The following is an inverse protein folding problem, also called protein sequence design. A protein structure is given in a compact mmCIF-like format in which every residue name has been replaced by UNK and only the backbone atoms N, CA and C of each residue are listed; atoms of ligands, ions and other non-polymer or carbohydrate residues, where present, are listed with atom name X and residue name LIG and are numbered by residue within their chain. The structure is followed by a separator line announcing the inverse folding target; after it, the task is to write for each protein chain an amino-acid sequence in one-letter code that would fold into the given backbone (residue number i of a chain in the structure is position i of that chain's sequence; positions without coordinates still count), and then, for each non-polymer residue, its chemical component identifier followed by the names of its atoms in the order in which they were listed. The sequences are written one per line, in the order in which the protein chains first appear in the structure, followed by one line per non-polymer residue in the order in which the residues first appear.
data_IF_751923513609
#
_entry.id   IF_751923513609
#
_cell.length_a   1.000
_cell.length_b   1.000
_cell.length_c   1.000
_cell.angle_alpha   90.00
_cell.angle_beta   90.00
_cell.angle_gamma   90.00
#
_symmetry.space_group_name_H-M   'P 1'
#
loop_
_entity.id
_entity.type
_entity.pdbx_description
1 polymer ?
#
# COMPACT_ATOMS: atom_id res chain seq x y z
N UNK A 1 -1.23 -46.53 -11.76
CA UNK A 1 -0.73 -44.88 -12.34
C UNK A 1 -1.66 -44.01 -10.81
N UNK A 2 -0.66 -43.64 -10.35
CA UNK A 2 -0.77 -42.98 -9.18
C UNK A 2 -0.21 -41.21 -9.25
N UNK A 3 -1.26 -40.53 -9.57
CA UNK A 3 -1.44 -38.98 -9.16
C UNK A 3 -0.93 -38.73 -7.99
N UNK A 4 0.07 -37.87 -7.96
CA UNK A 4 0.76 -36.81 -6.62
C UNK A 4 0.07 -35.58 -7.14
N UNK A 5 -0.25 -34.86 -6.19
CA UNK A 5 -0.67 -32.91 -6.11
C UNK A 5 0.30 -32.83 -5.31
N UNK A 6 1.44 -31.60 -5.49
CA UNK A 6 1.92 -31.27 -4.19
C UNK A 6 1.51 -29.93 -4.33
N UNK A 7 0.45 -29.49 -3.51
CA UNK A 7 0.31 -27.93 -2.86
C UNK A 7 1.12 -27.26 -1.98
N UNK A 8 2.03 -26.47 -2.59
CA UNK A 8 2.82 -25.78 -0.84
C UNK A 8 2.16 -24.81 -1.11
N UNK A 9 2.50 -23.75 0.24
CA UNK A 9 2.27 -22.51 0.23
C UNK A 9 2.98 -22.12 1.18
N UNK A 10 4.15 -20.56 1.09
CA UNK A 10 4.85 -20.14 1.77
C UNK A 10 4.64 -18.94 1.92
N UNK A 11 4.54 -18.05 2.82
CA UNK A 11 4.65 -16.75 3.08
C UNK A 11 5.43 -15.93 2.47
N UNK A 12 5.11 -15.05 1.70
CA UNK A 12 5.56 -13.85 1.07
C UNK A 12 7.19 -13.89 1.73
N UNK A 13 7.95 -13.47 1.14
CA UNK A 13 9.68 -13.45 1.86
C UNK A 13 9.51 -11.86 1.87
N UNK A 14 9.24 -11.28 1.69
CA UNK A 14 9.16 -10.00 0.61
C UNK A 14 8.40 -9.40 0.79
N UNK A 15 7.31 -9.09 1.42
CA UNK A 15 5.99 -8.15 1.86
C UNK A 15 5.45 -9.26 2.88
N UNK A 16 5.36 -8.07 3.68
CA UNK A 16 4.65 -8.14 5.28
C UNK A 16 3.41 -7.54 5.27
N UNK A 17 2.03 -8.16 5.49
CA UNK A 17 0.55 -7.59 5.25
C UNK A 17 0.40 -7.17 6.76
N UNK A 18 -0.53 -6.35 6.83
CA UNK A 18 -0.73 -5.71 8.20
C UNK A 18 -2.33 -5.03 8.01
N UNK A 19 -3.17 -5.46 8.55
CA UNK A 19 -4.60 -4.63 8.40
C UNK A 19 -5.37 -4.69 9.88
N UNK A 20 -6.52 -4.57 10.22
CA UNK A 20 -7.52 -4.78 11.02
C UNK A 20 -8.09 -3.35 11.43
N UNK A 21 -8.68 -2.94 12.51
CA UNK A 21 -10.19 -1.99 13.04
C UNK A 21 -9.15 -1.29 13.89
N UNK A 22 -9.68 0.46 13.53
CA UNK A 22 -9.15 1.69 14.40
C UNK A 22 -10.49 1.79 15.38
N UNK A 23 -10.21 1.59 16.65
CA UNK A 23 -11.06 1.86 17.73
C UNK A 23 -10.14 2.91 18.44
N UNK A 24 -11.63 3.63 18.82
CA UNK A 24 -10.93 4.92 19.63
C UNK A 24 -12.09 5.66 19.92
N UNK A 25 -11.94 6.86 21.14
CA UNK A 25 -12.47 7.92 21.52
C UNK A 25 -11.79 9.10 21.35
N UNK A 26 -12.24 10.48 20.61
CA UNK A 26 -11.63 11.41 19.98
C UNK A 26 -12.65 12.19 21.59
N UNK A 27 -11.87 13.04 22.87
CA UNK A 27 -11.56 13.69 23.47
C UNK A 27 -11.35 15.08 23.49
N UNK A 28 -12.08 16.03 24.04
CA UNK A 28 -11.86 16.94 23.96
C UNK A 28 -11.80 17.69 26.13
N UNK A 29 -9.91 17.20 26.23
CA UNK A 29 -9.20 17.23 26.96
C UNK A 29 -8.85 18.37 27.61
N UNK A 30 -9.08 19.44 28.79
CA UNK A 30 -8.05 19.80 29.47
C UNK A 30 -6.67 19.44 29.65
N UNK A 31 -5.76 20.60 29.56
CA UNK A 31 -4.22 19.87 30.63
C UNK A 31 -4.02 18.85 31.59
N UNK A 32 -5.33 18.74 31.88
CA UNK A 32 -5.43 17.72 33.77
C UNK A 32 -6.00 16.81 33.17
N UNK A 33 -5.93 16.10 31.97
CA UNK A 33 -6.90 15.08 31.14
C UNK A 33 -8.81 15.46 32.26
N UNK A 34 -9.24 16.49 32.31
CA UNK A 34 -10.90 16.87 32.41
C UNK A 34 -11.12 16.45 31.00
N UNK A 35 -12.20 15.77 30.85
CA UNK A 35 -12.96 15.57 29.14
C UNK A 35 -14.09 16.72 29.45
N UNK A 36 -14.03 17.14 28.47
CA UNK A 36 -15.25 17.84 28.28
C UNK A 36 -16.43 17.52 27.04
N UNK A 37 -15.66 16.85 26.18
CA UNK A 37 -16.73 15.76 25.05
C UNK A 37 -15.68 14.79 25.29
N UNK A 38 -16.57 13.87 24.84
CA UNK A 38 -16.34 12.03 24.34
C UNK A 38 -17.20 11.95 22.70
N UNK A 39 -16.50 11.83 22.53
CA UNK A 39 -17.02 11.78 21.08
C UNK A 39 -16.35 9.93 20.87
N UNK A 40 -17.41 8.90 20.74
CA UNK A 40 -16.71 7.71 20.42
C UNK A 40 -17.03 7.70 18.41
N UNK A 41 -15.75 7.82 18.19
CA UNK A 41 -15.59 7.72 16.42
C UNK A 41 -15.60 6.73 16.04
N UNK A 42 -16.76 6.04 16.42
CA UNK A 42 -17.36 4.70 15.48
C UNK A 42 -17.00 4.41 13.97
N UNK A 43 -16.46 5.12 13.61
CA UNK A 43 -15.87 5.34 11.71
C UNK A 43 -14.87 6.72 11.71
N UNK A 44 -13.58 6.25 12.20
CA UNK A 44 -12.66 7.13 12.03
C UNK A 44 -12.55 7.38 10.40
N UNK A 45 -11.20 8.31 9.77
CA UNK A 45 -11.41 8.96 8.87
C UNK A 45 -9.76 9.47 8.51
N UNK A 46 -8.74 9.25 7.62
CA UNK A 46 -7.25 9.29 7.86
C UNK A 46 -6.63 8.33 7.33
N UNK A 47 -5.67 8.36 7.92
CA UNK A 47 -4.64 7.46 7.13
C UNK A 47 -3.79 6.67 8.31
N UNK A 48 -3.06 5.50 7.55
CA UNK A 48 -2.57 4.65 8.23
C UNK A 48 -0.58 4.42 7.56
N UNK A 49 0.66 5.01 8.49
CA UNK A 49 1.62 5.13 8.29
C UNK A 49 2.56 3.85 8.40
N UNK A 50 3.44 3.10 7.43
CA UNK A 50 4.41 2.50 8.21
C UNK A 50 5.41 2.94 7.43
N UNK A 51 6.34 3.52 8.53
CA UNK A 51 8.13 3.99 8.12
C UNK A 51 9.16 2.84 8.51
N UNK A 52 10.00 2.99 7.33
CA UNK A 52 11.30 2.03 7.53
C UNK A 52 12.18 2.49 8.29
N UNK A 53 11.86 4.05 8.60
CA UNK A 53 12.52 4.91 9.87
C UNK A 53 11.70 5.72 10.76
N UNK A 54 12.04 5.81 11.59
CA UNK A 54 11.69 7.45 12.27
C UNK A 54 11.33 8.38 11.51
N UNK A 55 10.13 9.05 11.26
CA UNK A 55 9.78 9.93 10.87
C UNK A 55 10.00 11.34 11.32
N UNK A 56 10.71 12.23 11.18
CA UNK A 56 11.46 13.15 12.78
C UNK A 56 10.94 14.65 12.36
N UNK A 57 9.90 14.30 10.35
CA UNK A 57 9.89 15.84 10.27
C UNK A 57 8.80 15.83 8.24
N UNK A 58 7.19 15.36 9.54
CA UNK A 58 6.15 15.11 8.58
C UNK A 58 6.14 15.97 7.58
N UNK A 59 6.58 17.77 7.60
CA UNK A 59 6.72 18.36 6.78
C UNK A 59 7.13 18.52 5.36
N UNK A 60 8.26 17.45 5.28
CA UNK A 60 8.94 16.97 4.08
C UNK A 60 8.51 15.89 3.35
N UNK A 61 7.23 15.40 3.82
CA UNK A 61 6.88 14.03 3.18
C UNK A 61 6.50 14.66 1.72
N UNK A 62 6.37 13.60 0.97
CA UNK A 62 6.66 14.02 -0.74
C UNK A 62 6.31 12.59 -1.33
N UNK A 63 5.69 12.09 -2.27
CA UNK A 63 5.53 11.01 -3.23
C UNK A 63 7.09 10.30 -3.43
N UNK A 64 7.02 9.05 -3.19
CA UNK A 64 8.43 8.25 -3.74
C UNK A 64 8.65 8.36 -5.29
N UNK A 65 10.12 8.65 -5.34
CA UNK A 65 10.31 8.83 -6.73
C UNK A 65 10.63 7.84 -7.25
N UNK A 66 9.71 7.07 -7.85
CA UNK A 66 9.80 6.23 -8.88
C UNK A 66 10.49 6.48 -10.04
N UNK A 67 11.43 7.40 -10.45
CA UNK A 67 12.39 7.66 -11.42
C UNK A 67 13.69 7.07 -11.59
N UNK A 68 14.31 6.45 -12.47
CA UNK A 68 16.04 5.88 -12.32
C UNK A 68 16.83 6.93 -12.43
N UNK A 69 16.56 8.10 -11.57
CA UNK A 69 17.49 9.37 -12.14
C UNK A 69 18.07 9.87 -10.98
N UNK A 70 19.01 9.70 -9.96
CA UNK A 70 19.86 9.66 -9.14
C UNK A 70 20.18 11.36 -9.20
N UNK A 71 19.58 12.00 -10.13
CA UNK A 71 19.65 13.89 -9.86
C UNK A 71 19.00 14.27 -8.78
N UNK A 72 19.46 15.80 -8.71
CA UNK A 72 18.91 16.77 -7.94
C UNK A 72 17.57 17.00 -8.11
N UNK A 73 16.31 16.15 -7.26
CA UNK A 73 14.70 16.02 -7.79
C UNK A 73 14.25 17.24 -7.31
N UNK A 74 12.77 17.86 -8.14
CA UNK A 74 12.10 18.72 -6.71
C UNK A 74 10.75 18.05 -7.32
N UNK A 75 10.52 18.27 -6.04
CA UNK A 75 9.15 17.60 -5.55
C UNK A 75 7.99 18.81 -5.57
N UNK A 76 7.01 18.64 -6.04
CA UNK A 76 5.95 19.78 -6.26
C UNK A 76 4.32 18.79 -5.47
N UNK A 77 4.05 19.32 -4.22
CA UNK A 77 2.40 19.11 -3.71
C UNK A 77 1.86 19.97 -3.76
N UNK A 78 0.88 19.79 -3.05
CA UNK A 78 -0.54 21.33 -2.58
C UNK A 78 -1.04 21.47 -4.22
N UNK A 79 -0.70 20.63 -5.49
CA UNK A 79 -1.17 21.52 -6.90
C UNK A 79 -0.42 22.05 -7.15
N UNK A 80 1.00 22.47 -6.56
CA UNK A 80 1.78 23.32 -6.92
C UNK A 80 2.15 24.38 -6.13
N UNK A 81 1.53 24.44 -5.05
CA UNK A 81 1.69 25.48 -4.04
C UNK A 81 2.77 25.46 -2.84
N UNK A 82 3.71 24.38 -3.02
CA UNK A 82 4.71 23.71 -2.49
C UNK A 82 5.57 22.79 -3.00
N UNK A 83 6.75 22.96 -2.98
CA UNK A 83 8.29 22.24 -3.10
C UNK A 83 9.02 22.23 -2.58
N UNK A 84 9.88 21.25 -2.62
CA UNK A 84 11.39 20.91 -1.96
C UNK A 84 11.77 20.14 -3.27
N UNK A 85 13.25 20.87 -2.75
CA UNK A 85 14.40 19.87 -3.67
C UNK A 85 15.45 19.24 -2.99
N UNK A 86 15.54 17.73 -2.87
CA UNK A 86 16.28 16.97 -2.39
C UNK A 86 17.69 17.08 -2.86
N UNK A 87 18.75 16.69 -2.36
CA UNK A 87 20.26 15.83 -2.94
C UNK A 87 20.05 14.48 -2.87
N UNK A 88 19.60 14.18 -2.00
CA UNK A 88 19.68 12.66 -1.53
C UNK A 88 18.28 12.33 -1.77
N UNK A 89 17.80 12.10 -3.29
CA UNK A 89 16.65 11.36 -3.80
C UNK A 89 16.19 9.69 -3.58
N UNK A 90 15.61 9.55 -2.76
CA UNK A 90 15.73 7.98 -2.34
C UNK A 90 14.90 7.72 -3.97
N UNK A 91 14.73 6.81 -4.80
CA UNK A 91 14.41 6.86 -5.64
C UNK A 91 14.53 4.89 -5.95
N UNK A 92 13.71 4.37 -6.99
CA UNK A 92 13.58 3.13 -7.47
C UNK A 92 15.05 2.38 -7.80
N UNK A 93 15.92 3.20 -8.21
CA UNK A 93 17.40 2.12 -8.27
C UNK A 93 17.82 2.07 -6.87
N UNK A 94 17.64 3.46 -6.56
CA UNK A 94 18.51 3.38 -4.97
C UNK A 94 18.08 2.42 -4.34
N UNK A 95 16.71 2.24 -4.21
CA UNK A 95 16.23 1.26 -3.50
C UNK A 95 16.46 -0.30 -3.77
N UNK A 96 16.59 -0.32 -5.47
CA UNK A 96 16.61 -1.77 -5.67
C UNK A 96 18.04 -2.53 -5.91
N UNK A 97 19.17 -1.62 -5.59
CA UNK A 97 20.29 -1.70 -5.86
C UNK A 97 20.44 -2.81 -4.85
N UNK A 98 19.92 -3.22 -3.98
CA UNK A 98 20.20 -4.44 -3.21
C UNK A 98 21.65 -4.48 -1.97
N UNK A 99 21.92 -3.21 -1.98
CA UNK A 99 23.71 -3.60 -1.22
C UNK A 99 23.70 -2.47 0.20
N UNK A 100 22.10 -2.23 0.55
CA UNK A 100 21.93 -1.44 1.49
C UNK A 100 20.60 -1.71 2.76
N UNK A 101 21.24 -1.82 3.61
CA UNK A 101 20.12 -2.17 4.77
C UNK A 101 19.09 -1.82 4.99
N UNK A 102 19.02 -0.86 4.29
CA UNK A 102 17.54 0.18 3.77
C UNK A 102 16.60 -0.38 2.60
N UNK A 103 17.28 -0.84 1.81
CA UNK A 103 16.95 -1.31 0.50
C UNK A 103 15.52 -2.84 0.84
N UNK A 104 15.43 -3.22 1.38
CA UNK A 104 14.65 -4.24 2.25
C UNK A 104 14.67 -5.53 1.42
N UNK A 105 16.03 -5.62 0.58
CA UNK A 105 15.96 -7.08 -0.69
C UNK A 105 15.27 -6.80 -1.68
N UNK A 106 14.22 -5.55 -1.62
CA UNK A 106 13.43 -5.45 -2.93
C UNK A 106 14.76 -5.11 -4.39
N UNK A 107 14.83 -6.34 -4.66
CA UNK A 107 15.77 -5.93 -6.31
C UNK A 107 14.81 -6.12 -7.68
N UNK A 108 15.36 -5.30 -8.28
CA UNK A 108 14.69 -5.14 -9.49
C UNK A 108 14.61 -6.51 -10.47
N UNK A 109 15.19 -7.10 -9.92
CA UNK A 109 15.17 -8.57 -10.91
C UNK A 109 14.45 -9.76 -9.84
N UNK A 110 13.95 -9.86 -8.86
CA UNK A 110 13.06 -10.26 -7.81
C UNK A 110 11.71 -10.08 -8.48
N UNK A 111 10.81 -11.29 -7.95
CA UNK A 111 9.37 -10.92 -8.38
C UNK A 111 8.40 -10.21 -7.27
N UNK A 112 9.17 -9.19 -7.02
CA UNK A 112 8.55 -8.32 -5.55
C UNK A 112 9.33 -7.00 -5.33
N UNK A 113 10.08 -6.52 -6.30
CA UNK A 113 10.18 -5.71 -6.81
C UNK A 113 9.24 -4.70 -6.79
N UNK A 114 9.46 -2.87 -6.35
CA UNK A 114 8.71 -2.11 -6.13
C UNK A 114 7.78 -1.71 -7.70
N UNK A 115 8.62 -2.18 -8.54
CA UNK A 115 7.75 -1.88 -9.60
C UNK A 115 6.95 -2.86 -10.65
N UNK A 116 7.53 -3.99 -9.67
CA UNK A 116 6.30 -5.08 -9.64
C UNK A 116 5.20 -4.96 -9.08
N UNK A 117 5.28 -4.02 -7.45
CA UNK A 117 3.92 -4.44 -6.95
C UNK A 117 3.30 -2.88 -6.60
N UNK A 118 4.12 -1.54 -7.33
CA UNK A 118 3.48 -0.36 -6.82
C UNK A 118 3.52 -0.03 -8.40
N UNK A 119 2.24 0.98 -9.08
CA UNK A 119 2.23 1.41 -10.43
C UNK A 119 2.89 2.55 -10.51
N UNK A 120 3.64 2.89 -11.21
CA UNK A 120 4.14 4.71 -11.36
C UNK A 120 3.45 5.36 -11.94
N UNK A 121 1.82 4.99 -12.39
CA UNK A 121 1.67 6.15 -12.82
C UNK A 121 0.17 6.70 -11.79
N UNK A 122 0.41 5.75 -10.78
CA UNK A 122 -0.46 6.47 -9.13
C UNK A 122 -2.18 6.12 -9.71
N UNK A 123 -2.15 5.52 -10.76
CA UNK A 123 -3.56 4.71 -10.95
C UNK A 123 -3.32 3.29 -11.16
N UNK A 124 -4.90 3.07 -10.12
CA UNK A 124 -4.92 1.86 -9.58
C UNK A 124 -6.23 1.26 -10.37
N UNK A 125 -6.08 -0.24 -10.87
CA UNK A 125 -6.99 -0.75 -11.85
C UNK A 125 -8.62 -1.13 -10.64
N UNK A 126 -9.82 -0.19 -11.49
CA UNK A 126 -10.96 -0.44 -10.25
C UNK A 126 -11.96 -1.43 -10.96
N UNK A 127 -11.98 -1.61 -12.73
CA UNK A 127 -12.92 -2.59 -13.09
C UNK A 127 -12.25 -3.29 -14.09
N UNK A 128 -12.73 -4.48 -14.40
CA UNK A 128 -12.36 -5.40 -16.19
C UNK A 128 -14.02 -5.23 -16.85
N UNK A 129 -13.60 -4.45 -18.28
CA UNK A 129 -14.66 -4.15 -19.31
C UNK A 129 -14.31 -5.23 -20.28
N UNK A 130 -15.32 -5.27 -21.40
CA UNK A 130 -15.30 -6.37 -22.14
C UNK A 130 -14.06 -5.84 -22.89
N UNK A 131 -13.62 -4.77 -23.08
CA UNK A 131 -12.82 -3.78 -23.60
C UNK A 131 -11.37 -3.48 -23.30
N UNK A 132 -11.07 -3.60 -22.57
CA UNK A 132 -10.19 -3.64 -21.09
C UNK A 132 -10.11 -3.41 -19.85
N UNK A 133 -9.39 -2.99 -19.37
CA UNK A 133 -9.46 -1.95 -17.37
C UNK A 133 -9.66 -0.82 -17.71
N UNK A 134 -10.29 -0.69 -16.34
CA UNK A 134 -10.71 0.83 -15.79
C UNK A 134 -9.75 1.37 -15.07
N UNK A 135 -9.40 2.50 -15.06
CA UNK A 135 -8.25 2.93 -13.90
C UNK A 135 -8.79 4.00 -13.57
N UNK A 136 -8.45 4.30 -12.18
CA UNK A 136 -8.47 5.44 -11.31
C UNK A 136 -7.42 5.60 -10.73
N UNK A 137 -7.10 7.09 -10.10
CA UNK A 137 -6.00 8.22 -9.56
C UNK A 137 -6.33 7.21 -7.76
N UNK A 138 -5.48 7.04 -7.44
CA UNK A 138 -5.29 6.77 -6.24
C UNK A 138 -6.03 7.85 -5.34
N UNK A 139 -7.18 7.70 -4.28
CA UNK A 139 -7.54 8.97 -3.78
C UNK A 139 -6.76 10.27 -3.19
N UNK A 140 -7.13 11.43 -3.30
CA UNK A 140 -6.65 12.82 -2.67
C UNK A 140 -6.61 12.75 -0.78
N UNK A 141 -5.64 12.63 -0.22
CA UNK A 141 -5.53 12.85 1.03
C UNK A 141 -4.45 13.73 1.80
N UNK A 142 -4.32 14.25 2.56
CA UNK A 142 -3.37 14.71 3.44
C UNK A 142 -2.44 14.40 4.65
N UNK A 143 -1.00 14.96 4.60
CA UNK A 143 -0.20 14.38 5.17
C UNK A 143 0.15 15.36 6.32
N UNK A 144 -0.47 15.55 7.47
CA UNK A 144 -0.85 16.68 8.24
C UNK A 144 -1.35 18.21 7.83
N UNK A 145 -0.30 18.72 6.99
CA UNK A 145 -0.64 20.05 6.34
C UNK A 145 -0.06 20.00 4.80
N UNK A 146 -0.06 18.69 4.56
CA UNK A 146 0.75 18.55 3.31
C UNK A 146 -0.78 17.68 2.29
N UNK A 147 -1.33 18.51 1.17
CA UNK A 147 -1.94 17.88 0.10
C UNK A 147 -1.09 16.77 -0.71
N UNK A 148 -1.55 15.37 -0.60
CA UNK A 148 -1.07 14.79 -1.64
C UNK A 148 -2.40 14.33 -2.64
N UNK A 149 -2.36 15.30 -3.77
CA UNK A 149 -3.41 14.89 -4.88
C UNK A 149 -3.65 14.08 -5.25
N UNK A 150 -4.30 13.41 -5.72
CA UNK A 150 -5.04 12.17 -6.31
C UNK A 150 -3.71 12.05 -7.80
N UNK A 151 -3.57 10.51 -8.17
CA UNK A 151 -3.01 10.44 -9.05
C UNK A 151 -1.39 10.69 -8.85
N UNK A 152 -0.68 11.68 -8.05
CA UNK A 152 0.33 12.49 -8.21
C UNK A 152 1.34 11.19 -7.49
N UNK A 153 1.11 10.17 -6.97
CA UNK A 153 2.28 9.48 -5.85
C UNK A 153 2.12 8.26 -6.99
N UNK A 154 2.96 7.39 -6.70
CA UNK A 154 2.92 5.38 -6.76
C UNK A 154 2.39 4.60 -6.03
N UNK A 155 1.01 4.38 -6.49
CA UNK A 155 0.47 3.25 -5.84
C UNK A 155 -0.12 2.36 -6.49
N UNK A 156 -0.33 0.73 -5.61
CA UNK A 156 -0.86 -0.41 -5.64
C UNK A 156 -2.52 -0.35 -4.70
N UNK A 157 -3.27 -1.13 -5.01
CA UNK A 157 -4.36 -2.15 -4.12
C UNK A 157 -3.77 -3.15 -3.44
N UNK A 158 -3.66 -3.31 -2.11
CA UNK A 158 -2.99 -4.12 -1.17
C UNK A 158 -4.21 -5.44 -1.14
N UNK A 159 -5.40 -5.09 -1.42
CA UNK A 159 -5.97 -6.68 -1.77
C UNK A 159 -6.95 -6.60 -3.57
N UNK A 160 -5.98 -7.25 -3.94
CA UNK A 160 -6.62 -8.04 -5.67
C UNK A 160 -6.73 -9.42 -5.18
N UNK A 161 -7.99 -10.11 -5.37
CA UNK A 161 -8.19 -11.54 -5.73
C UNK A 161 -8.17 -11.57 -6.95
N UNK A 162 -7.24 -11.80 -7.79
CA UNK A 162 -7.02 -12.29 -8.96
C UNK A 162 -7.36 -13.78 -9.00
N UNK A 163 -8.48 -14.25 -10.06
CA UNK A 163 -8.36 -15.73 -10.50
C UNK A 163 -8.12 -15.52 -11.92
N UNK A 164 -6.29 -15.44 -12.34
CA UNK A 164 -5.88 -15.03 -13.66
C UNK A 164 -6.19 -17.06 -14.56
N UNK A 165 -6.37 -16.57 -15.60
CA UNK A 165 -6.95 -18.07 -16.23
C UNK A 165 -5.54 -18.34 -16.94
N UNK A 166 -4.46 -18.72 -17.08
CA UNK A 166 -3.57 -19.65 -17.02
C UNK A 166 -3.08 -19.56 -18.50
N UNK A 167 -4.27 -19.03 -19.37
CA UNK A 167 -3.79 -19.15 -20.97
C UNK A 167 -3.23 -17.45 -21.20
N UNK A 168 -3.05 -16.08 -21.63
CA UNK A 168 -3.06 -15.08 -21.53
C UNK A 168 -1.10 -14.64 -21.20
N UNK A 169 -0.31 -15.27 -22.31
CA UNK A 169 0.87 -15.35 -22.04
C UNK A 169 1.93 -13.59 -21.76
N UNK A 170 0.61 -13.05 -22.02
CA UNK A 170 0.89 -10.97 -21.88
C UNK A 170 0.57 -10.26 -20.36
N UNK A 171 0.10 -11.32 -19.29
CA UNK A 171 -0.57 -10.53 -18.23
C UNK A 171 0.55 -10.87 -17.33
N UNK A 172 1.72 -9.80 -17.18
CA UNK A 172 2.73 -10.48 -16.30
C UNK A 172 2.71 -9.80 -14.73
N UNK A 173 1.73 -8.47 -14.30
CA UNK A 173 2.47 -7.80 -13.35
C UNK A 173 0.69 -7.76 -12.38
N UNK A 174 0.62 -8.56 -11.67
CA UNK A 174 -0.28 -8.29 -10.57
C UNK A 174 -0.16 -9.50 -9.40
N UNK A 175 0.26 -8.37 -7.84
CA UNK A 175 0.14 -9.51 -6.89
C UNK A 175 -1.27 -10.08 -6.51
N UNK A 176 -0.61 -11.12 -6.45
CA UNK A 176 -1.56 -13.14 -6.06
C UNK A 176 -1.43 -12.88 -4.77
N UNK A 177 -2.76 -12.78 -3.92
CA UNK A 177 -3.26 -13.23 -2.77
C UNK A 177 -4.20 -14.33 -3.21
N UNK A 178 -3.76 -15.89 -2.91
CA UNK A 178 -4.62 -17.04 -3.22
C UNK A 178 -5.53 -16.94 -2.75
N UNK A 179 -6.90 -16.81 -2.79
CA UNK A 179 -7.85 -17.24 -1.51
C UNK A 179 -8.65 -18.77 -2.59
N UNK A 180 -7.80 -20.00 -1.54
CA UNK A 180 -7.77 -21.06 -1.24
C UNK A 180 -9.51 -21.75 -1.94
N UNK A 181 -10.59 -21.45 -3.29
CA UNK A 181 -11.50 -21.69 -3.39
C UNK A 181 -12.14 -21.69 -4.37
N UNK A 182 -10.81 -21.72 -5.56
CA UNK A 182 -11.18 -22.16 -7.14
C UNK A 182 -11.51 -23.60 -7.28
N UNK A 183 -12.94 -23.85 -7.00
CA UNK A 183 -13.20 -25.84 -7.30
C UNK A 183 -14.70 -25.20 -8.14
N UNK A 184 -15.32 -25.78 -8.70
CA UNK A 184 -14.61 -27.34 -9.49
C UNK A 184 -15.14 -27.28 -10.98
N UNK A 185 -16.05 -26.34 -11.70
CA UNK A 185 -16.39 -25.95 -12.85
C UNK A 185 -15.11 -25.05 -13.59
N UNK A 186 -14.48 -25.41 -14.64
CA UNK A 186 -13.61 -24.64 -14.88
C UNK A 186 -13.88 -23.30 -15.95
N UNK A 187 -14.74 -23.19 -15.99
CA UNK A 187 -15.61 -22.20 -17.34
C UNK A 187 -16.17 -20.64 -16.96
N UNK A 188 -16.05 -20.44 -15.95
CA UNK A 188 -17.46 -19.33 -15.29
C UNK A 188 -17.59 -18.63 -13.81
N UNK A 189 -16.01 -18.30 -13.58
CA UNK A 189 -15.97 -17.56 -11.92
C UNK A 189 -15.67 -16.40 -12.50
N UNK A 190 -16.95 -15.81 -12.51
CA UNK A 190 -17.06 -14.04 -13.05
C UNK A 190 -16.11 -13.22 -11.50
N UNK A 191 -15.22 -12.81 -12.35
CA UNK A 191 -15.18 -10.94 -11.87
C UNK A 191 -16.17 -10.47 -11.56
N UNK A 192 -15.72 -10.24 -10.00
CA UNK A 192 -16.56 -9.03 -9.84
C UNK A 192 -15.47 -8.22 -8.64
N UNK A 193 -14.07 -7.95 -9.26
CA UNK A 193 -13.76 -6.48 -8.30
C UNK A 193 -15.08 -5.63 -8.22
N UNK A 194 -16.13 -6.00 -7.79
CA UNK A 194 -17.52 -5.39 -7.40
C UNK A 194 -17.77 -4.07 -7.97
N UNK A 195 -18.97 -3.86 -8.66
CA UNK A 195 -19.12 -2.77 -9.53
C UNK A 195 -19.26 -1.44 -9.17
N UNK A 196 -18.73 -1.61 -7.26
CA UNK A 196 -18.55 -0.55 -6.23
C UNK A 196 -16.35 -0.72 -6.13
N UNK A 197 -15.76 -0.83 -6.99
CA UNK A 197 -14.53 -0.52 -7.19
C UNK A 197 -13.77 0.06 -5.96
N UNK A 198 -13.87 -0.41 -4.88
CA UNK A 198 -12.54 0.80 -3.64
C UNK A 198 -11.98 -0.75 -2.81
N UNK A 199 -10.65 -0.87 -3.27
CA UNK A 199 -9.67 -1.95 -2.74
C UNK A 199 -8.79 -0.71 -1.70
N UNK A 200 -8.56 -1.30 -0.29
CA UNK A 200 -7.45 -0.91 0.29
C UNK A 200 -6.11 -0.24 -0.37
N UNK A 201 -6.13 1.06 -0.95
CA UNK A 201 -5.30 1.80 -1.71
C UNK A 201 -3.96 2.19 -1.23
N UNK A 202 -3.39 1.66 -1.44
CA UNK A 202 -1.57 2.18 -0.61
C UNK A 202 -0.46 2.54 -1.89
N UNK A 203 -0.13 3.80 -0.98
CA UNK A 203 0.90 4.85 -1.57
C UNK A 203 2.02 4.92 -0.91
N UNK A 204 3.15 5.00 -1.92
CA UNK A 204 4.52 5.48 -1.14
C UNK A 204 4.47 6.36 -1.26
N UNK A 205 5.39 6.93 -0.04
CA UNK A 205 5.65 8.48 0.65
C UNK A 205 7.41 8.22 1.18
N UNK A 206 8.27 9.31 0.98
CA UNK A 206 9.29 9.39 1.01
C UNK A 206 9.71 10.71 1.77
N UNK A 207 10.79 11.06 2.90
CA UNK A 207 10.93 11.96 3.59
C UNK A 207 12.06 12.71 2.65
N UNK A 208 12.22 14.03 2.72
CA UNK A 208 13.42 14.98 2.36
C UNK A 208 15.00 14.22 2.98
N UNK A 209 15.82 14.11 2.12
CA UNK A 209 17.22 13.86 2.53
C UNK A 209 17.41 12.25 3.39
N UNK A 210 16.54 11.41 3.01
CA UNK A 210 16.54 10.33 3.70
C UNK A 210 16.13 9.38 2.88
N UNK A 211 16.80 8.10 3.93
CA UNK A 211 16.73 6.79 3.12
C UNK A 211 15.17 6.03 3.42
N UNK A 212 14.14 6.76 4.28
CA UNK A 212 13.00 6.43 4.36
C UNK A 212 11.54 6.66 3.58
N UNK A 213 11.23 4.76 3.23
CA UNK A 213 9.94 4.84 2.96
C UNK A 213 8.96 4.69 4.07
N UNK A 214 7.80 5.48 3.35
CA UNK A 214 6.88 4.87 4.01
C UNK A 214 5.44 4.85 3.44
N UNK A 215 5.14 3.68 3.25
CA UNK A 215 3.95 2.79 3.13
C UNK A 215 2.75 3.11 3.59
N UNK A 216 1.88 3.57 2.80
CA UNK A 216 1.10 4.50 3.52
C UNK A 216 -0.36 4.37 2.79
N UNK A 217 -1.64 3.68 4.02
CA UNK A 217 -2.79 3.14 3.70
C UNK A 217 -3.76 4.38 3.68
N UNK A 218 -5.02 4.30 3.18
CA UNK A 218 -6.32 5.17 3.73
C UNK A 218 -7.25 4.36 4.42
N UNK A 219 -7.32 4.77 5.46
CA UNK A 219 -8.36 4.39 6.26
C UNK A 219 -10.43 4.03 5.72
N UNK A 220 -10.74 3.13 5.34
CA UNK A 220 -11.55 2.91 4.47
C UNK A 220 -12.75 3.36 5.36
N UNK A 221 -13.53 4.04 4.29
CA UNK A 221 -14.85 4.50 5.06
C UNK A 221 -15.70 5.52 3.95
N UNK A 222 -16.45 4.47 3.17
CA UNK A 222 -17.38 4.87 2.18
C UNK A 222 -18.61 4.24 2.20
N UNK A 223 -19.80 4.90 2.65
CA UNK A 223 -20.36 5.91 2.30
C UNK A 223 -21.59 5.50 1.04
N UNK A 224 -22.85 5.35 1.57
CA UNK A 224 -24.04 5.44 0.56
C UNK A 224 -25.14 4.56 1.46
N UNK A 225 -24.54 3.30 2.61
CA UNK A 225 -25.76 2.91 2.96
C UNK A 225 -25.43 1.71 4.47
N UNK A 226 -24.67 2.43 4.57
CA UNK A 226 -24.35 2.00 6.41
C UNK A 226 -23.30 0.85 6.68
N UNK A 227 -22.37 0.56 5.66
CA UNK A 227 -21.02 -0.44 5.83
C UNK A 227 -19.90 0.44 6.09
N UNK A 228 -19.41 0.26 7.22
CA UNK A 228 -17.92 1.07 7.96
C UNK A 228 -17.08 0.81 7.18
N UNK A 229 -16.79 -0.77 6.57
CA UNK A 229 -15.71 -1.07 6.17
C UNK A 229 -15.51 -2.00 5.27
N UNK A 230 -14.17 -2.22 4.65
CA UNK A 230 -14.23 -2.93 3.17
C UNK A 230 -13.62 -4.15 3.33
N UNK A 231 -14.42 -5.34 2.69
CA UNK A 231 -14.11 -6.72 2.61
C UNK A 231 -11.98 -6.82 2.57
N UNK A 232 -11.32 -7.21 3.61
CA UNK A 232 -9.68 -7.53 3.13
C UNK A 232 -9.42 -9.03 2.66
N UNK A 233 -8.56 -9.28 3.18
CA UNK A 233 -7.55 -10.45 2.32
C UNK A 233 -8.27 -11.60 3.11
N UNK A 234 -9.06 -11.59 4.35
CA UNK A 234 -9.08 -13.04 4.81
C UNK A 234 -10.97 -12.94 4.50
N UNK A 235 -11.75 -12.24 4.06
CA UNK A 235 -12.68 -12.15 3.50
C UNK A 235 -14.03 -12.09 4.71
N UNK A 236 -13.22 -11.18 5.50
CA UNK A 236 -14.02 -9.96 7.03
C UNK A 236 -13.63 -8.65 6.56
N UNK A 237 -14.42 -7.88 7.27
CA UNK A 237 -14.50 -6.51 7.27
C UNK A 237 -13.30 -6.24 8.20
N UNK A 238 -12.45 -4.70 7.61
CA UNK A 238 -11.42 -4.29 8.02
C UNK A 238 -11.44 -2.37 7.54
N UNK A 239 -10.90 -1.89 8.88
CA UNK A 239 -10.34 0.23 8.40
C UNK A 239 -9.41 0.15 7.54
N UNK A 240 -8.21 -0.77 7.44
CA UNK A 240 -7.20 -0.34 6.43
C UNK A 240 -6.35 -2.09 6.36
N UNK A 241 -5.53 -1.50 5.03
CA UNK A 241 -5.03 -3.06 4.90
C UNK A 241 -3.78 -2.24 4.24
N UNK A 242 -2.55 -2.69 4.63
CA UNK A 242 -1.17 -2.30 3.99
C UNK A 242 -0.34 -3.47 3.73
N UNK A 243 0.79 -3.39 2.52
CA UNK A 243 1.77 -4.21 2.77
C UNK A 243 3.22 -3.60 3.23
N UNK A 244 4.28 -4.11 3.56
CA UNK A 244 5.20 -3.30 3.73
C UNK A 244 6.33 -4.02 3.73
N UNK A 245 7.50 -3.81 3.08
CA UNK A 245 8.69 -4.65 2.49
C UNK A 245 9.29 -5.67 3.17
N UNK A 246 9.84 -6.53 3.44
CA UNK A 246 10.31 -7.64 4.41
C UNK A 246 11.93 -7.95 3.41
N UNK A 247 12.67 -7.96 4.10
CA UNK A 247 13.93 -8.89 3.31
C UNK A 247 14.12 -10.23 3.63
N UNK A 248 13.64 -11.36 3.10
CA UNK A 248 13.41 -12.33 3.37
C UNK A 248 14.37 -13.39 2.13
N UNK A 249 14.97 -12.75 1.25
CA UNK A 249 15.83 -13.30 0.50
C UNK A 249 17.47 -13.61 0.89
N UNK A 250 17.79 -13.01 2.04
CA UNK A 250 19.34 -13.51 2.37
C UNK A 250 19.34 -15.04 2.51
N UNK A 251 19.42 -16.04 2.00
CA UNK A 251 20.16 -17.47 2.53
C UNK A 251 18.93 -18.30 3.12
N UNK A 252 19.97 -18.92 4.20
CA UNK A 252 19.07 -19.90 5.36
C UNK A 252 18.79 -19.02 6.17
N UNK A 253 17.55 -18.40 6.15
CA UNK A 253 16.67 -18.04 7.34
C UNK A 253 17.54 -16.46 8.34
N UNK A 254 18.10 -15.99 7.64
CA UNK A 254 18.16 -14.84 7.98
C UNK A 254 16.66 -14.46 9.00
N UNK A 255 16.84 -14.18 10.34
CA UNK A 255 15.78 -14.06 11.43
C UNK A 255 16.12 -12.45 11.58
N UNK A 256 16.19 -11.61 9.98
CA UNK A 256 16.31 -10.14 10.20
C UNK A 256 15.13 -9.69 10.39
N UNK A 257 14.84 -8.97 11.56
CA UNK A 257 13.34 -8.57 11.86
C UNK A 257 13.34 -7.10 11.49
N UNK A 258 12.95 -6.39 10.29
CA UNK A 258 12.81 -5.21 9.87
C UNK A 258 12.05 -4.44 11.02
N UNK A 259 12.50 -3.16 11.34
CA UNK A 259 11.85 -2.48 12.65
C UNK A 259 11.07 -1.40 11.50
N UNK A 260 9.91 -1.48 11.82
CA UNK A 260 8.35 -0.60 11.23
C UNK A 260 7.99 0.76 12.31
N UNK A 261 7.92 1.70 11.86
CA UNK A 261 7.19 2.78 12.77
C UNK A 261 5.81 3.09 12.35
N UNK A 262 4.84 2.25 13.26
CA UNK A 262 3.20 2.80 12.92
C UNK A 262 3.17 4.04 13.14
N UNK A 263 2.14 4.97 12.47
CA UNK A 263 1.48 6.34 12.63
C UNK A 263 0.17 6.26 11.82
N UNK A 264 -0.64 6.82 12.62
CA UNK A 264 -2.19 7.31 12.55
C UNK A 264 -2.16 8.88 12.45
N UNK A 265 -2.85 9.09 11.32
CA UNK A 265 -3.54 10.40 11.30
C UNK A 265 -4.73 9.94 11.35
N UNK A 266 -5.83 11.01 12.17
CA UNK A 266 -7.04 10.65 12.25
C UNK A 266 -7.79 12.04 12.10
N UNK A 267 -8.80 12.26 11.21
CA UNK A 267 -9.91 13.13 10.72
C UNK A 267 -11.19 13.30 10.83
#
# INVERSE_FOLDING_TARGET
VTQITITTVTQTQTWQGYYGDIVGTITLDDAQNHTMYDWYAAEPQGEVYAASQEVTNWLTVHCFNYTNNGSRHTYTWDSGARSTTTTNVLNLTELETGNLAWSLGLLSGDYDGVDETFNVTGTIVTSRTSTGYTYEDHAEFFVGTINISAGSCPATNTYESVCVNKTDPNEQNQFKVDNSFCGSDPDNYKWDGTEDGNNFQEVLLTVNDSETIIYTTIIENRRGDNDTDIIGFDNETHDFQLLVGDDGHAGPKQDTSTPYYFYVEIE
#
